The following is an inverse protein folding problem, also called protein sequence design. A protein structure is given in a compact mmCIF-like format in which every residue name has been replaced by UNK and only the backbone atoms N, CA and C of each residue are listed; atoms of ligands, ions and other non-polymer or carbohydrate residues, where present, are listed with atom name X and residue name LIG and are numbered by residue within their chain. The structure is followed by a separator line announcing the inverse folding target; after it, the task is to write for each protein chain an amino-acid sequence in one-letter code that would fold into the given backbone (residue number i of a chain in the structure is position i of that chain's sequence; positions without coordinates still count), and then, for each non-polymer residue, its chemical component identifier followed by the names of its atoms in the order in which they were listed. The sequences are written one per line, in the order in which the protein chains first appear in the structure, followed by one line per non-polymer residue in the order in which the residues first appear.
data_IF_976710955496
#
_entry.id   IF_976710955496
#
_cell.length_a   1.000
_cell.length_b   1.000
_cell.length_c   1.000
_cell.angle_alpha   90.00
_cell.angle_beta   90.00
_cell.angle_gamma   90.00
#
_symmetry.space_group_name_H-M   'P 1'
#
loop_
_entity.id
_entity.type
_entity.pdbx_description
1 polymer ?
#
# COMPACT_ATOMS: atom_id res chain seq x y z
N UNK A 1 -27.93 -0.52 -23.57
CA UNK A 1 -27.30 -1.06 -22.81
C UNK A 1 -27.61 -0.29 -21.31
N UNK A 2 -27.35 -1.30 -20.13
CA UNK A 2 -27.77 -1.59 -19.14
C UNK A 2 -26.77 -0.27 -18.23
N UNK A 3 -26.63 0.75 -17.86
CA UNK A 3 -26.01 1.94 -16.99
C UNK A 3 -25.68 1.19 -15.77
N UNK A 4 -26.23 0.16 -15.15
CA UNK A 4 -25.67 0.20 -13.68
C UNK A 4 -24.88 -1.34 -13.74
N UNK A 5 -24.88 -1.74 -15.16
CA UNK A 5 -23.86 -2.58 -15.46
C UNK A 5 -22.59 -2.07 -15.23
N UNK A 6 -22.86 -1.46 -16.35
CA UNK A 6 -21.91 -0.41 -16.74
C UNK A 6 -21.24 0.16 -15.83
N UNK A 7 -21.66 0.73 -15.09
CA UNK A 7 -20.91 1.65 -13.46
C UNK A 7 -20.45 0.42 -12.96
N UNK A 8 -20.89 -0.82 -12.83
CA UNK A 8 -20.23 -1.97 -12.02
C UNK A 8 -18.86 -2.28 -12.47
N UNK A 9 -18.53 -2.63 -13.73
CA UNK A 9 -17.76 -2.98 -14.62
C UNK A 9 -16.09 -1.69 -14.20
N UNK A 10 -16.73 -0.74 -14.57
CA UNK A 10 -15.70 0.59 -14.57
C UNK A 10 -15.25 0.76 -12.86
N UNK A 11 -16.02 0.61 -11.86
CA UNK A 11 -15.51 0.59 -10.58
C UNK A 11 -15.02 -0.72 -10.09
N UNK A 12 -15.13 -2.14 -10.38
CA UNK A 12 -13.97 -3.33 -10.27
C UNK A 12 -12.87 -3.30 -10.78
N UNK A 13 -12.89 -2.49 -12.55
CA UNK A 13 -11.75 -2.62 -13.33
C UNK A 13 -10.61 -1.39 -12.17
N UNK A 14 -11.45 0.02 -11.96
CA UNK A 14 -11.12 0.99 -11.02
C UNK A 14 -9.82 0.57 -9.89
N UNK A 15 -10.70 -0.31 -8.77
CA UNK A 15 -10.30 -1.05 -7.91
C UNK A 15 -8.73 -1.71 -8.36
N UNK A 16 -8.93 -2.67 -9.23
CA UNK A 16 -8.03 -3.60 -9.75
C UNK A 16 -7.01 -3.10 -10.06
N UNK A 17 -6.65 -1.62 -10.59
CA UNK A 17 -5.64 -0.82 -11.63
C UNK A 17 -5.53 0.01 -10.92
N UNK A 18 -6.12 0.27 -9.79
CA UNK A 18 -5.15 1.54 -8.61
C UNK A 18 -5.41 0.92 -7.06
N UNK A 19 -6.50 0.52 -6.61
CA UNK A 19 -6.73 0.03 -5.35
C UNK A 19 -5.94 -0.47 -4.96
N UNK A 20 -4.52 -1.53 -5.28
CA UNK A 20 -3.90 -2.91 -5.03
C UNK A 20 -2.81 -1.88 -4.62
N UNK A 21 -2.84 -2.61 -2.97
CA UNK A 21 -1.17 -2.22 -2.50
C UNK A 21 0.00 -2.33 -3.42
N UNK A 22 0.37 -3.22 -4.47
CA UNK A 22 1.41 -3.78 -5.40
C UNK A 22 1.69 -2.43 -5.72
N UNK A 23 0.37 -1.62 -6.76
CA UNK A 23 0.39 -0.85 -7.22
C UNK A 23 1.19 0.57 -6.34
N UNK A 24 1.08 0.92 -5.48
CA UNK A 24 1.63 1.92 -4.36
C UNK A 24 3.08 1.26 -4.36
N UNK A 25 3.24 0.02 -4.02
CA UNK A 25 4.35 -0.66 -3.90
C UNK A 25 5.66 -0.55 -5.47
N UNK A 26 5.03 -0.84 -6.31
CA UNK A 26 5.63 -0.54 -7.81
C UNK A 26 5.72 0.88 -8.13
N UNK A 27 5.14 2.03 -7.04
CA UNK A 27 5.76 3.56 -7.25
C UNK A 27 6.87 3.97 -6.33
N UNK A 28 7.23 3.02 -4.99
CA UNK A 28 7.89 3.54 -3.95
C UNK A 28 7.22 3.99 -2.93
N UNK A 29 6.43 4.20 -3.17
CA UNK A 29 5.18 4.85 -2.07
C UNK A 29 5.30 4.35 -0.62
N UNK A 30 5.45 2.94 -0.46
CA UNK A 30 5.18 2.16 0.78
C UNK A 30 6.40 1.63 0.00
N UNK A 31 7.43 0.92 1.49
CA UNK A 31 8.48 0.28 1.11
C UNK A 31 8.19 -1.25 0.74
N UNK A 32 7.07 -2.33 1.69
CA UNK A 32 6.79 -3.41 1.19
C UNK A 32 5.10 -3.26 1.73
N UNK A 33 4.80 -4.86 0.92
CA UNK A 33 3.51 -5.13 1.26
C UNK A 33 3.24 -6.67 1.82
N UNK A 34 3.42 -6.31 3.26
CA UNK A 34 3.94 -7.81 4.76
C UNK A 34 2.69 -8.39 5.00
N UNK A 35 2.75 -9.66 5.14
CA UNK A 35 1.71 -10.56 5.96
C UNK A 35 1.32 -9.73 7.07
N UNK A 36 0.03 -9.51 7.49
CA UNK A 36 -0.47 -9.32 8.97
C UNK A 36 0.07 -9.42 9.96
N UNK A 37 0.26 -11.04 10.27
CA UNK A 37 1.52 -11.19 11.42
C UNK A 37 2.23 -10.55 11.81
N UNK A 38 3.54 -10.18 10.51
CA UNK A 38 4.43 -10.03 10.49
C UNK A 38 4.78 -8.41 10.83
N UNK A 39 3.63 -7.68 10.91
CA UNK A 39 3.79 -6.30 11.13
C UNK A 39 4.51 -6.00 12.57
N UNK A 40 4.17 -6.67 13.98
CA UNK A 40 4.92 -6.41 15.18
C UNK A 40 6.37 -6.30 14.94
N UNK A 41 7.23 -7.23 13.97
CA UNK A 41 8.55 -7.67 13.39
C UNK A 41 9.18 -6.26 12.93
N UNK A 42 8.05 -6.11 11.81
CA UNK A 42 8.59 -4.77 10.65
C UNK A 42 8.56 -3.66 11.47
N UNK A 43 7.17 -3.46 12.44
CA UNK A 43 7.51 -1.95 13.35
C UNK A 43 9.04 -2.06 14.33
N UNK A 44 9.02 -2.96 14.78
CA UNK A 44 10.60 -3.41 15.45
C UNK A 44 11.99 -2.84 14.92
N UNK A 45 11.79 -3.57 13.50
CA UNK A 45 12.82 -3.55 13.51
C UNK A 45 13.49 -1.97 12.34
N UNK A 46 11.93 -1.08 11.96
CA UNK A 46 11.88 0.08 11.37
C UNK A 46 12.13 1.12 12.83
N UNK A 47 11.80 0.71 14.15
CA UNK A 47 12.00 1.89 15.46
C UNK A 47 13.91 1.51 15.28
N UNK A 48 14.17 0.36 15.19
CA UNK A 48 15.43 -0.04 15.93
C UNK A 48 16.52 1.04 14.36
N UNK A 49 16.12 0.97 13.93
CA UNK A 49 17.29 0.95 12.13
C UNK A 49 17.09 3.36 12.56
N UNK A 50 15.26 3.62 13.09
CA UNK A 50 15.38 5.19 12.82
C UNK A 50 15.87 5.71 14.71
N UNK A 51 16.00 4.79 15.25
CA UNK A 51 16.53 5.38 16.96
C UNK A 51 17.63 6.87 16.72
N UNK A 52 18.38 6.22 15.67
CA UNK A 52 19.75 7.50 15.89
C UNK A 52 19.42 8.42 14.78
N UNK A 53 18.41 8.48 14.49
CA UNK A 53 18.15 9.27 13.10
C UNK A 53 18.18 10.78 13.94
N UNK A 54 18.83 11.34 13.46
CA UNK A 54 18.89 13.15 13.61
C UNK A 54 18.53 13.96 12.07
N UNK A 55 17.47 14.45 12.78
CA UNK A 55 17.16 15.61 11.02
C UNK A 55 17.32 16.76 11.67
N UNK A 56 18.77 17.78 11.20
CA UNK A 56 18.48 19.20 11.33
C UNK A 56 17.88 20.02 10.10
N UNK A 57 17.03 20.68 10.33
CA UNK A 57 16.39 21.82 9.13
C UNK A 57 17.48 22.57 9.79
#
# INVERSE_FOLDING_TARGET
EDPAAKRKELVDDYEEKFNNPYVAAARGLIDDVIEPRDSRHILIKALEVTLSKRETH
#
